data_IF_609564050165
#
_entry.id   IF_609564050165
#
_cell.length_a   1.000
_cell.length_b   1.000
_cell.length_c   1.000
_cell.angle_alpha   90.00
_cell.angle_beta   90.00
_cell.angle_gamma   90.00
#
_symmetry.space_group_name_H-M   'P 1'
#
loop_
_entity.id
_entity.type
_entity.pdbx_description
1 polymer ?
#
# COMPACT_ATOMS: atom_id res chain seq x y z
N UNK A 1 41.20 -1.52 41.82
CA UNK A 1 39.75 -1.18 42.31
C UNK A 1 38.85 -1.17 40.81
N UNK A 2 37.93 -1.86 40.28
CA UNK A 2 37.21 -2.90 41.09
C UNK A 2 35.66 -2.31 41.48
N UNK A 3 34.94 -1.99 40.27
CA UNK A 3 33.93 -2.42 39.65
C UNK A 3 33.41 -2.10 38.41
N UNK A 4 32.96 -2.78 37.73
CA UNK A 4 31.89 -2.27 36.37
C UNK A 4 30.19 -3.09 36.81
N UNK A 5 29.44 -2.36 36.12
CA UNK A 5 27.56 -2.71 36.27
C UNK A 5 27.37 -2.18 35.12
N UNK A 6 25.98 -3.06 34.87
CA UNK A 6 25.80 -4.27 33.43
C UNK A 6 25.11 -3.56 32.38
N UNK A 7 25.31 -4.31 31.37
CA UNK A 7 24.01 -4.85 29.69
C UNK A 7 22.86 -4.49 30.57
N UNK A 8 22.32 -3.70 29.71
CA UNK A 8 20.41 -4.36 28.66
C UNK A 8 20.74 -3.86 27.44
N UNK A 9 20.67 -5.34 27.27
CA UNK A 9 20.31 -5.99 25.45
C UNK A 9 18.77 -5.64 25.84
N UNK A 10 18.27 -4.60 25.10
CA UNK A 10 16.88 -4.74 24.53
C UNK A 10 16.97 -5.53 23.29
N UNK A 11 16.70 -6.74 23.47
CA UNK A 11 16.52 -7.57 22.31
C UNK A 11 15.00 -7.07 21.75
N UNK A 12 14.68 -6.88 20.55
CA UNK A 12 13.57 -6.96 19.75
C UNK A 12 13.38 -8.32 19.36
N UNK A 13 12.42 -9.01 20.68
CA UNK A 13 11.46 -10.52 20.81
C UNK A 13 10.70 -10.27 19.08
N UNK A 14 11.26 -10.86 18.01
CA UNK A 14 10.21 -11.33 17.09
C UNK A 14 9.48 -12.67 17.47
N UNK A 15 8.11 -12.46 18.25
CA UNK A 15 6.70 -13.15 18.63
C UNK A 15 5.83 -13.28 16.91
N UNK A 16 6.89 -14.31 16.37
CA UNK A 16 5.43 -14.99 15.47
C UNK A 16 5.63 -16.34 15.83
N UNK A 17 4.86 -16.70 16.78
CA UNK A 17 3.90 -18.15 17.09
C UNK A 17 2.55 -17.73 16.90
N UNK A 18 2.35 -18.39 15.88
CA UNK A 18 0.44 -18.34 15.40
C UNK A 18 0.61 -19.36 14.21
N UNK A 19 0.07 -20.44 15.05
CA UNK A 19 -0.71 -21.79 14.04
C UNK A 19 -0.60 -22.00 12.37
N UNK A 20 0.82 -22.12 12.24
CA UNK A 20 1.11 -22.62 10.45
C UNK A 20 0.27 -23.86 10.25
N UNK A 21 -1.08 -23.76 10.07
CA UNK A 21 -1.49 -24.47 9.10
C UNK A 21 -0.96 -24.20 7.98
N UNK A 22 -0.95 -25.63 6.43
CA UNK A 22 -0.27 -25.53 5.71
C UNK A 22 -0.91 -24.14 4.67
N UNK A 23 -0.49 -22.85 4.53
CA UNK A 23 -0.88 -22.01 3.71
C UNK A 23 -1.91 -21.20 3.91
N UNK A 24 -1.73 -20.33 5.53
CA UNK A 24 -1.81 -19.06 5.98
C UNK A 24 -1.49 -18.53 6.84
N UNK A 25 -1.09 -17.00 6.48
CA UNK A 25 -0.16 -16.30 7.24
C UNK A 25 -0.64 -16.19 8.93
N UNK A 26 0.22 -16.40 9.48
CA UNK A 26 0.42 -15.90 11.24
C UNK A 26 -0.74 -15.03 11.44
N UNK A 27 -2.07 -15.69 12.12
CA UNK A 27 -2.82 -14.02 13.15
C UNK A 27 -2.00 -13.49 14.27
N UNK A 28 -2.30 -12.29 14.49
CA UNK A 28 -1.94 -12.15 15.49
C UNK A 28 -3.03 -11.55 16.17
N UNK A 29 -3.42 -12.45 17.47
CA UNK A 29 -4.65 -11.94 17.70
C UNK A 29 -4.53 -10.89 19.27
N UNK A 30 -3.71 -10.06 19.35
CA UNK A 30 -4.17 -9.18 20.08
C UNK A 30 -4.57 -7.98 18.86
N UNK A 31 -4.04 -7.67 17.39
CA UNK A 31 -4.34 -7.01 16.95
C UNK A 31 -5.76 -7.34 16.04
N UNK A 32 -6.86 -6.28 16.22
CA UNK A 32 -8.34 -6.23 15.82
C UNK A 32 -8.32 -6.29 14.34
N UNK A 33 -7.66 -5.66 13.57
CA UNK A 33 -7.45 -5.44 12.27
C UNK A 33 -7.30 -6.59 11.18
N UNK A 34 -5.92 -7.29 11.99
CA UNK A 34 -5.37 -8.84 11.63
C UNK A 34 -6.52 -9.90 11.91
N UNK A 35 -7.35 -9.99 12.65
CA UNK A 35 -8.83 -10.74 13.02
C UNK A 35 -9.68 -10.27 12.48
N UNK A 36 -9.93 -9.30 11.94
CA UNK A 36 -10.60 -9.07 10.73
C UNK A 36 -10.23 -9.52 9.17
N UNK A 37 -9.07 -8.87 8.90
CA UNK A 37 -8.82 -9.79 7.52
C UNK A 37 -8.31 -11.06 7.83
N UNK A 38 -8.17 -11.61 8.32
CA UNK A 38 -8.25 -13.24 8.53
C UNK A 38 -9.57 -13.86 8.64
N UNK A 39 -10.69 -13.80 8.99
CA UNK A 39 -11.95 -13.43 9.52
C UNK A 39 -12.22 -13.59 7.77
N UNK A 40 -12.28 -12.16 7.10
CA UNK A 40 -12.52 -12.24 5.30
C UNK A 40 -11.41 -13.23 4.82
N UNK A 41 -10.24 -13.45 4.91
CA UNK A 41 -9.63 -14.27 3.83
C UNK A 41 -10.47 -16.38 4.03
N UNK A 42 -10.65 -15.90 5.53
CA UNK A 42 -11.16 -17.59 5.54
C UNK A 42 -12.86 -17.36 5.00
N UNK A 43 -13.54 -16.17 4.88
CA UNK A 43 -14.79 -16.38 4.31
C UNK A 43 -14.75 -16.80 2.82
N UNK A 44 -13.91 -15.72 2.21
CA UNK A 44 -13.58 -16.19 0.66
C UNK A 44 -12.28 -16.66 0.18
N UNK A 45 -12.64 -18.03 0.54
CA UNK A 45 -11.40 -18.53 -0.10
C UNK A 45 -10.96 -18.72 -1.49
N UNK A 46 -11.65 -18.04 -2.36
CA UNK A 46 -11.66 -17.64 -3.48
C UNK A 46 -10.19 -16.59 -3.70
N UNK A 47 -10.67 -15.88 -3.03
CA UNK A 47 -9.73 -14.62 -2.64
C UNK A 47 -8.27 -14.96 -1.84
N UNK A 48 -8.26 -15.74 -1.04
CA UNK A 48 -7.46 -16.37 -0.57
C UNK A 48 -6.29 -17.34 -1.44
N UNK A 49 -6.83 -17.94 -2.69
CA UNK A 49 -6.60 -18.69 -3.50
C UNK A 49 -5.37 -17.58 -4.73
N UNK A 50 -6.29 -16.55 -5.07
CA UNK A 50 -5.84 -15.84 -5.85
C UNK A 50 -4.70 -15.07 -5.37
N UNK A 51 -4.43 -14.54 -4.26
CA UNK A 51 -4.43 -13.45 -4.03
C UNK A 51 -3.20 -13.83 -2.04
N UNK A 52 -1.83 -13.92 -2.57
CA UNK A 52 -0.83 -14.40 -1.77
C UNK A 52 -0.84 -12.55 -0.21
N UNK A 53 -1.49 -13.03 0.72
CA UNK A 53 -1.31 -11.92 2.15
C UNK A 53 -0.44 -12.75 3.00
N UNK A 54 0.31 -11.63 3.52
CA UNK A 54 1.27 -11.53 4.29
C UNK A 54 1.22 -10.59 5.29
N UNK A 55 1.49 -10.67 6.93
CA UNK A 55 1.24 -9.58 7.46
C UNK A 55 2.75 -9.10 7.72
N UNK A 56 3.40 -7.76 7.67
CA UNK A 56 4.43 -7.20 7.94
C UNK A 56 4.96 -6.54 9.49
N UNK A 57 3.75 -6.04 9.70
CA UNK A 57 3.48 -5.04 11.03
C UNK A 57 1.73 -4.88 11.23
N UNK A 58 1.39 -4.20 12.38
CA UNK A 58 0.30 -3.47 12.58
C UNK A 58 -0.22 -2.37 11.51
N UNK A 59 -1.58 -3.15 10.87
CA UNK A 59 -2.15 -2.58 10.02
C UNK A 59 -1.49 -2.31 8.52
N UNK A 60 -0.26 -2.99 8.42
CA UNK A 60 0.91 -3.12 7.46
C UNK A 60 0.65 -4.82 6.72
N UNK A 61 0.49 -4.91 5.06
CA UNK A 61 0.43 -6.19 4.62
C UNK A 61 1.40 -6.05 3.44
N UNK A 62 1.89 -7.14 2.82
CA UNK A 62 2.03 -7.35 1.73
C UNK A 62 1.50 -8.71 0.92
N UNK A 63 0.45 -7.69 -0.13
CA UNK A 63 -0.26 -8.19 -1.10
C UNK A 63 0.14 -8.33 -2.44
N UNK A 64 0.34 -9.64 -2.94
CA UNK A 64 1.31 -10.35 -3.92
C UNK A 64 2.69 -9.10 -4.43
N UNK A 65 3.74 -9.44 -3.38
CA UNK A 65 4.66 -8.08 -3.58
C UNK A 65 4.31 -6.96 -3.56
N UNK A 66 3.11 -6.04 -2.85
CA UNK A 66 2.74 -4.61 -3.02
C UNK A 66 2.82 -4.63 -1.57
N UNK A 67 3.33 -3.41 -0.67
CA UNK A 67 3.26 -3.24 0.50
C UNK A 67 1.77 -1.99 0.14
N UNK A 68 1.02 -2.67 1.26
CA UNK A 68 -0.11 -1.65 1.49
C UNK A 68 -0.74 -1.52 2.70
N UNK A 69 -0.97 -0.55 2.99
CA UNK A 69 -1.87 -0.17 4.56
C UNK A 69 -3.26 -0.90 4.62
N UNK A 70 -3.77 -1.42 6.09
CA UNK A 70 -5.23 -1.58 5.72
C UNK A 70 -5.69 -0.99 7.23
N UNK A 71 -7.13 -0.33 6.95
CA UNK A 71 -7.08 0.57 8.33
C UNK A 71 -8.66 -0.02 8.68
N UNK A 72 -9.44 0.78 9.90
CA UNK A 72 -10.18 0.70 9.86
C UNK A 72 -11.52 1.97 9.94
N UNK A 73 -11.61 2.24 9.25
CA UNK A 73 -13.35 3.03 8.45
C UNK A 73 -14.87 3.16 9.38
N UNK A 74 -14.73 3.69 10.43
CA UNK A 74 -15.94 3.89 10.81
C UNK A 74 -16.93 4.65 10.20
N UNK A 75 -17.80 3.89 10.10
CA UNK A 75 -19.29 4.46 9.58
C UNK A 75 -19.74 5.83 9.81
N UNK A 76 -20.30 6.90 9.17
CA UNK A 76 -20.36 8.44 9.15
C UNK A 76 -22.12 8.10 10.04
N UNK A 77 -22.64 7.54 9.70
CA UNK A 77 -24.47 7.00 10.26
C UNK A 77 -24.14 5.83 11.13
N UNK A 78 -25.09 6.65 12.56
CA UNK A 78 -25.28 5.67 13.27
C UNK A 78 -25.84 4.92 12.88
N UNK A 79 -25.27 3.10 13.45
CA UNK A 79 -26.33 2.03 12.88
C UNK A 79 -25.79 1.24 11.74
N UNK A 80 -24.86 2.25 11.53
CA UNK A 80 -23.78 1.57 10.06
C UNK A 80 -22.61 0.98 10.89
N UNK A 81 -21.94 -0.14 10.35
CA UNK A 81 -21.05 -1.12 10.43
C UNK A 81 -19.66 -0.48 9.76
N UNK A 82 -18.21 -0.12 10.79
CA UNK A 82 -17.39 0.32 9.94
C UNK A 82 -16.70 -0.53 9.01
N UNK A 83 -16.03 -0.77 7.77
CA UNK A 83 -15.48 -1.78 7.06
C UNK A 83 -13.66 -1.14 7.09
N UNK A 84 -13.40 -2.78 6.95
CA UNK A 84 -11.56 -2.34 6.07
C UNK A 84 -11.43 -1.66 5.00
N UNK A 85 -10.54 -1.15 4.93
CA UNK A 85 -10.06 -0.51 4.15
C UNK A 85 -8.36 -0.01 3.56
N UNK A 86 -8.55 -0.82 2.28
CA UNK A 86 -6.99 -0.96 1.81
C UNK A 86 -6.42 0.48 1.62
N UNK A 87 -5.41 1.10 2.02
CA UNK A 87 -4.59 2.10 1.20
C UNK A 87 -3.18 1.91 0.64
N UNK A 88 -2.93 2.11 -0.37
CA UNK A 88 -2.13 2.11 -1.48
C UNK A 88 -1.40 2.99 -2.27
N UNK A 89 -0.56 3.66 -1.77
CA UNK A 89 -0.28 4.92 -2.03
C UNK A 89 -1.29 6.35 -1.92
N UNK A 90 -1.92 7.04 -3.03
CA UNK A 90 -3.25 7.65 -2.84
C UNK A 90 -4.48 7.12 -3.15
N UNK A 91 -4.21 5.66 -3.16
CA UNK A 91 -5.70 4.86 -3.71
C UNK A 91 -6.17 4.83 -2.20
N UNK A 92 -7.81 4.89 -1.88
CA UNK A 92 -8.01 4.40 -0.67
C UNK A 92 -9.64 3.19 -1.20
N UNK A 93 -9.62 2.09 -0.85
CA UNK A 93 -10.65 1.54 -1.51
C UNK A 93 -11.08 0.31 -0.41
N UNK A 94 -12.25 0.45 -0.23
CA UNK A 94 -12.77 -1.28 0.57
C UNK A 94 -11.74 -2.32 0.33
N UNK A 95 -11.92 -3.34 1.29
CA UNK A 95 -10.46 -4.11 1.25
C UNK A 95 -11.59 -5.49 0.65
N UNK A 96 -12.70 -5.40 0.35
CA UNK A 96 -12.98 -6.40 -0.65
C UNK A 96 -12.88 -6.51 -1.95
N UNK A 97 -13.53 -4.98 -2.69
CA UNK A 97 -13.42 -4.49 -3.53
C UNK A 97 -12.00 -4.58 -4.22
N UNK A 98 -11.18 -4.46 -3.62
CA UNK A 98 -9.45 -4.38 -4.06
C UNK A 98 -9.02 -6.09 -4.15
N UNK A 99 -9.33 -7.03 -2.93
CA UNK A 99 -9.50 -8.46 -3.24
C UNK A 99 -10.10 -9.14 -4.58
N UNK A 100 -10.74 -8.18 -5.09
CA UNK A 100 -11.61 -8.82 -5.96
C UNK A 100 -11.60 -8.28 -7.42
N UNK A 101 -10.45 -7.05 -7.09
CA UNK A 101 -9.60 -6.03 -8.34
C UNK A 101 -10.96 -5.26 -8.98
N UNK A 102 -11.93 -4.84 -8.06
CA UNK A 102 -12.87 -4.05 -8.82
C UNK A 102 -12.21 -2.44 -8.63
N UNK A 103 -12.71 -1.07 -9.32
CA UNK A 103 -12.67 -0.22 -9.34
C UNK A 103 -13.56 0.56 -8.79
N UNK A 104 -15.12 0.04 -8.08
CA UNK A 104 -16.34 0.45 -7.95
C UNK A 104 -15.74 1.46 -6.91
N UNK A 105 -15.25 1.22 -5.56
CA UNK A 105 -15.27 2.36 -4.48
C UNK A 105 -14.32 2.53 -4.72
N UNK A 106 -13.13 2.95 -5.49
CA UNK A 106 -11.99 3.84 -5.44
C UNK A 106 -11.98 4.61 -5.22
N UNK A 107 -11.16 5.64 -4.60
CA UNK A 107 -11.24 6.90 -3.43
C UNK A 107 -10.22 7.28 -3.49
N UNK A 108 -9.07 8.15 -4.91
CA UNK A 108 -7.63 8.97 -4.96
C UNK A 108 -7.66 9.97 -4.07
N UNK A 109 -7.09 10.41 -2.58
CA UNK A 109 -6.70 11.43 -1.89
C UNK A 109 -5.66 11.77 -2.36
N UNK A 110 -5.86 13.03 -3.06
CA UNK A 110 -4.95 13.70 -3.84
C UNK A 110 -3.77 14.66 -2.51
N UNK A 111 -3.86 14.33 -1.42
CA UNK A 111 -3.25 15.02 -0.38
C UNK A 111 -1.69 14.99 -0.72
N UNK A 112 -1.53 14.34 -1.34
CA UNK A 112 -0.10 14.07 -1.92
C UNK A 112 0.74 14.45 -3.67
N UNK A 113 -0.37 14.58 -4.51
CA UNK A 113 -0.58 14.49 -5.62
C UNK A 113 0.12 16.17 -6.05
N UNK A 114 -0.40 17.04 -4.91
CA UNK A 114 0.41 18.75 -4.83
C UNK A 114 1.44 18.72 -4.47
N UNK A 115 2.39 17.57 -4.28
CA UNK A 115 3.76 17.81 -3.49
C UNK A 115 4.87 16.57 -4.89
N UNK A 116 4.49 16.99 -6.03
CA UNK A 116 5.46 16.52 -6.52
C UNK A 116 6.25 17.39 -6.72
N UNK A 117 8.23 17.21 -6.77
CA UNK A 117 8.86 17.53 -6.75
C UNK A 117 8.80 19.03 -7.63
N UNK A 118 8.06 18.73 -8.80
CA UNK A 118 7.48 19.81 -9.82
C UNK A 118 6.58 21.11 -9.62
N UNK A 119 6.05 21.07 -8.69
CA UNK A 119 5.51 22.14 -8.56
C UNK A 119 6.08 22.92 -7.32
N UNK A 120 7.19 22.52 -6.37
CA UNK A 120 8.06 23.27 -5.64
C UNK A 120 8.64 23.97 -6.60
N UNK A 121 8.88 23.95 -7.82
CA UNK A 121 9.69 24.55 -8.82
C UNK A 121 8.58 25.79 -9.43
N UNK A 122 9.15 26.99 -8.59
CA UNK A 122 9.22 28.47 -9.58
C UNK A 122 8.82 28.15 -10.90
N UNK A 123 7.23 28.75 -11.43
CA UNK A 123 6.94 28.64 -12.92
C UNK A 123 8.15 28.97 -13.63
N UNK A 124 8.43 29.99 -13.69
CA UNK A 124 9.73 31.24 -14.21
C UNK A 124 11.08 29.89 -14.46
N UNK A 125 11.13 28.92 -13.39
CA UNK A 125 12.13 28.31 -13.17
C UNK A 125 12.21 26.89 -13.71
N UNK A 126 10.54 26.61 -14.34
CA UNK A 126 10.51 24.93 -14.64
C UNK A 126 11.57 25.17 -15.91
N UNK A 127 12.11 24.23 -16.36
CA UNK A 127 12.30 24.36 -17.27
C UNK A 127 11.85 23.18 -18.33
N UNK A 128 10.92 23.82 -18.93
CA UNK A 128 10.46 22.77 -20.38
C UNK A 128 11.28 23.07 -21.05
N UNK A 129 10.87 21.51 -21.53
CA UNK A 129 11.68 21.78 -23.51
C UNK A 129 10.93 22.56 -23.89
N UNK A 130 11.22 24.02 -24.43
CA UNK A 130 11.21 24.63 -25.61
C UNK A 130 11.66 24.36 -26.18
N UNK A 131 10.74 23.43 -26.82
CA UNK A 131 11.30 22.73 -28.34
C UNK A 131 10.50 24.28 -29.50
N UNK A 132 11.41 25.03 -29.31
CA UNK A 132 11.72 26.36 -30.26
C UNK A 132 12.99 26.17 -31.34
N UNK A 133 13.66 25.05 -31.31
CA UNK A 133 14.63 24.76 -32.22
C UNK A 133 15.16 23.49 -32.62
N UNK A 134 13.70 22.64 -33.19
CA UNK A 134 13.57 21.86 -34.34
C UNK A 134 12.51 21.60 -34.96
N UNK A 135 12.26 22.56 -36.32
CA UNK A 135 11.54 21.95 -36.95
C UNK A 135 11.64 21.00 -38.08
N UNK A 136 11.46 19.85 -37.30
CA UNK A 136 11.61 18.34 -37.70
C UNK A 136 9.77 17.89 -37.99
N UNK A 137 8.86 18.02 -39.02
CA UNK A 137 7.99 17.77 -39.18
C UNK A 137 8.05 16.32 -38.84
N UNK A 138 6.66 15.81 -38.26
CA UNK A 138 6.81 14.76 -37.82
C UNK A 138 7.33 13.22 -39.07
N UNK A 139 6.37 13.78 -40.07
CA UNK A 139 7.42 12.75 -41.24
C UNK A 139 8.76 12.97 -41.29
N UNK A 140 9.48 14.13 -40.87
CA UNK A 140 10.98 13.74 -41.28
C UNK A 140 11.29 12.94 -39.92
N UNK A 141 11.08 12.52 -38.72
CA UNK A 141 11.12 12.35 -37.49
C UNK A 141 11.18 10.73 -37.99
N UNK A 142 9.76 10.76 -38.46
CA UNK A 142 9.90 9.16 -38.88
C UNK A 142 11.09 8.61 -39.86
N UNK A 143 11.41 9.50 -40.86
CA UNK A 143 12.47 9.17 -41.73
C UNK A 143 13.83 8.84 -41.17
N UNK A 144 14.59 9.58 -40.52
CA UNK A 144 15.50 9.59 -39.54
C UNK A 144 15.40 8.56 -38.72
N UNK A 145 14.43 7.83 -38.04
CA UNK A 145 14.21 6.62 -37.39
C UNK A 145 14.19 5.21 -38.37
N UNK A 146 14.91 5.48 -39.53
CA UNK A 146 14.18 3.93 -40.30
C UNK A 146 15.75 3.80 -41.09
N UNK A 147 16.93 4.49 -40.65
CA UNK A 147 18.30 4.50 -40.94
C UNK A 147 19.10 3.69 -40.44
#
# INVERSE_FOLDING_TARGET
PTSPSPHRQGASSSSATGDARPGGYPVDKEDLLDQHVHYYLRKHPEARKKHSVARKSAGVYDLDGREVSIEWQYATEPGQQGCLVVVDGPLRQPFADYMEETEANARYEGQDIGASNLHMIDKDRRISFNDQHKVYSRLEAMKVAKE
#
